data_IF_981549248309
#
_entry.id   IF_981549248309
#
_cell.length_a   1.000
_cell.length_b   1.000
_cell.length_c   1.000
_cell.angle_alpha   90.00
_cell.angle_beta   90.00
_cell.angle_gamma   90.00
#
_symmetry.space_group_name_H-M   'P 1'
#
loop_
_entity.id
_entity.type
_entity.pdbx_description
1 polymer ?
#
# COMPACT_ATOMS: atom_id res chain seq x y z
N UNK A 1 31.70 -28.44 -48.16
CA UNK A 1 30.73 -27.61 -48.37
C UNK A 1 29.80 -27.51 -46.97
N UNK A 2 30.50 -26.25 -46.19
CA UNK A 2 30.05 -26.16 -44.86
C UNK A 2 29.14 -25.64 -45.03
N UNK A 3 27.72 -26.33 -43.93
CA UNK A 3 26.62 -25.69 -43.50
C UNK A 3 26.60 -24.43 -42.63
N UNK A 4 26.53 -22.84 -42.94
CA UNK A 4 25.89 -22.01 -41.94
C UNK A 4 25.38 -22.37 -41.34
N UNK A 5 25.43 -22.24 -39.94
CA UNK A 5 24.43 -22.39 -38.78
C UNK A 5 23.87 -21.16 -38.34
N UNK A 6 22.89 -21.03 -39.49
CA UNK A 6 21.89 -19.58 -39.35
C UNK A 6 21.55 -19.59 -37.70
N UNK A 7 22.18 -18.39 -36.99
CA UNK A 7 21.48 -18.38 -35.73
C UNK A 7 20.38 -17.75 -36.04
N UNK A 8 19.30 -17.92 -35.17
CA UNK A 8 17.90 -17.80 -35.01
C UNK A 8 18.07 -16.31 -34.48
N UNK A 9 17.96 -15.53 -35.40
CA UNK A 9 17.99 -13.81 -34.80
C UNK A 9 16.79 -14.23 -33.67
N UNK A 10 17.13 -13.47 -32.49
CA UNK A 10 16.91 -12.93 -31.45
C UNK A 10 15.23 -11.91 -31.91
N UNK A 11 14.03 -12.19 -31.93
CA UNK A 11 13.28 -11.11 -32.36
C UNK A 11 13.51 -10.28 -31.11
N UNK A 12 13.75 -8.58 -31.20
CA UNK A 12 14.17 -7.84 -30.40
C UNK A 12 12.33 -7.66 -29.52
N UNK A 13 11.82 -8.54 -28.24
CA UNK A 13 10.88 -7.85 -27.88
C UNK A 13 10.33 -6.56 -28.31
N UNK A 14 9.32 -6.25 -28.77
CA UNK A 14 9.06 -4.98 -29.13
C UNK A 14 8.92 -4.33 -27.75
N UNK A 15 9.27 -3.00 -27.76
CA UNK A 15 9.31 -2.09 -26.39
C UNK A 15 8.09 -1.70 -26.26
N UNK A 16 7.32 -2.42 -25.15
CA UNK A 16 5.83 -1.74 -24.80
C UNK A 16 6.16 -0.59 -24.12
N UNK A 17 5.46 0.25 -24.42
CA UNK A 17 5.02 1.47 -23.95
C UNK A 17 4.30 0.84 -22.07
N UNK A 18 4.51 1.16 -21.02
CA UNK A 18 3.95 0.97 -19.78
C UNK A 18 2.35 1.80 -19.64
N UNK A 19 1.65 1.48 -19.25
CA UNK A 19 -0.04 2.37 -19.28
C UNK A 19 0.63 2.46 -17.80
N UNK A 20 1.37 3.68 -17.30
CA UNK A 20 2.04 3.89 -15.70
C UNK A 20 0.99 3.80 -15.08
N UNK A 21 -0.02 4.61 -15.41
CA UNK A 21 -1.45 5.36 -14.71
C UNK A 21 -2.24 4.57 -14.33
N UNK A 22 -2.46 3.70 -15.54
CA UNK A 22 -3.73 2.47 -14.89
C UNK A 22 -2.90 1.39 -14.03
N UNK A 23 -1.29 1.19 -13.60
CA UNK A 23 -0.69 0.57 -12.76
C UNK A 23 -0.81 1.08 -11.53
N UNK A 24 -0.03 2.34 -11.89
CA UNK A 24 -0.41 3.10 -10.27
C UNK A 24 -1.96 3.23 -9.56
N UNK A 25 -2.92 3.60 -10.44
CA UNK A 25 -4.25 3.37 -10.00
C UNK A 25 -4.41 1.69 -9.35
N UNK A 26 -4.26 1.05 -10.15
CA UNK A 26 -4.66 -0.12 -9.52
C UNK A 26 -3.97 -0.66 -8.04
N UNK A 27 -2.91 -0.36 -8.11
CA UNK A 27 -2.22 -0.04 -6.99
C UNK A 27 -2.39 0.71 -5.97
N UNK A 28 -2.87 1.74 -6.47
CA UNK A 28 -3.69 2.51 -4.67
C UNK A 28 -5.09 2.05 -4.25
N UNK A 29 -5.79 1.27 -5.23
CA UNK A 29 -7.17 0.79 -4.65
C UNK A 29 -6.36 -0.23 -4.34
N UNK A 30 -6.01 -1.27 -4.26
CA UNK A 30 -5.49 -2.32 -3.92
C UNK A 30 -4.60 -1.95 -2.17
N UNK A 31 -3.84 -1.31 -2.21
CA UNK A 31 -3.14 -1.07 -1.34
C UNK A 31 -3.97 0.05 -0.10
N UNK A 32 -5.11 0.73 -0.16
CA UNK A 32 -5.55 1.00 0.62
C UNK A 32 -6.06 -0.02 1.52
N UNK A 33 -6.49 -0.99 0.79
CA UNK A 33 -7.19 -2.13 1.52
C UNK A 33 -5.92 -2.77 2.67
N UNK A 34 -4.99 -3.12 2.21
CA UNK A 34 -3.84 -3.25 2.71
C UNK A 34 -2.82 -2.84 3.60
N UNK A 35 -3.23 -1.44 3.54
CA UNK A 35 -3.17 -0.26 4.48
C UNK A 35 -4.00 -0.45 5.74
N UNK A 36 -5.21 -0.48 5.69
CA UNK A 36 -6.42 -0.53 6.45
C UNK A 36 -6.18 -2.19 7.26
N UNK A 37 -6.06 -2.95 6.66
CA UNK A 37 -5.64 -4.41 7.19
C UNK A 37 -4.74 -4.37 8.71
N UNK A 38 -3.71 -3.66 8.03
CA UNK A 38 -2.46 -3.26 9.24
C UNK A 38 -3.17 -2.46 10.43
N UNK A 39 -3.49 -1.61 10.03
CA UNK A 39 -3.92 -0.55 11.48
C UNK A 39 -4.95 -1.23 11.94
N UNK A 40 -6.13 -1.61 11.01
CA UNK A 40 -7.39 -2.37 11.76
C UNK A 40 -6.59 -3.33 13.11
N UNK A 41 -5.81 -4.20 12.36
CA UNK A 41 -5.13 -4.63 13.44
C UNK A 41 -4.15 -4.52 14.23
N UNK A 42 -3.46 -3.66 14.04
CA UNK A 42 -2.58 -2.98 15.07
C UNK A 42 -3.79 -2.07 16.44
N UNK A 43 -4.56 -1.32 15.90
CA UNK A 43 -5.94 -0.51 16.83
C UNK A 43 -6.46 -2.03 17.39
N UNK A 44 -6.67 -3.32 17.03
CA UNK A 44 -7.38 -4.29 17.84
C UNK A 44 -6.69 -4.94 18.65
N UNK A 45 -5.11 -4.93 18.27
CA UNK A 45 -3.92 -5.49 19.08
C UNK A 45 -3.94 -4.52 20.37
N UNK A 46 -3.98 -2.99 20.34
CA UNK A 46 -3.11 -2.77 21.08
C UNK A 46 -4.51 -2.03 22.04
N UNK A 47 -6.08 -2.86 21.73
CA UNK A 47 -7.16 -2.35 22.76
C UNK A 47 -7.69 -1.29 22.50
N UNK A 48 -7.20 0.10 21.68
CA UNK A 48 -7.61 1.26 20.97
C UNK A 48 -8.80 1.20 20.66
N UNK A 49 -9.72 0.71 20.03
CA UNK A 49 -11.17 0.59 19.55
C UNK A 49 -11.25 -0.71 19.70
N UNK A 50 -13.10 -0.87 19.62
CA UNK A 50 -13.56 -1.97 19.87
C UNK A 50 -13.62 -2.45 18.05
N UNK A 51 -14.24 -4.01 17.81
CA UNK A 51 -14.11 -4.58 16.23
C UNK A 51 -15.59 -3.30 15.39
N UNK A 52 -16.92 -3.10 16.54
CA UNK A 52 -17.66 -2.29 15.42
C UNK A 52 -17.27 -1.15 15.12
N UNK A 53 -16.70 -0.28 15.81
CA UNK A 53 -16.21 1.33 15.19
C UNK A 53 -14.90 1.16 14.35
N UNK A 54 -14.36 0.38 13.92
CA UNK A 54 -13.59 -0.08 12.69
C UNK A 54 -14.07 0.42 11.34
N UNK A 55 -15.18 -0.08 11.03
CA UNK A 55 -16.00 0.58 9.96
C UNK A 55 -16.50 1.75 9.57
N UNK A 56 -16.87 2.50 11.18
CA UNK A 56 -17.24 4.23 11.35
C UNK A 56 -16.03 4.96 10.90
N UNK A 57 -14.57 4.40 11.52
CA UNK A 57 -13.60 5.03 12.03
C UNK A 57 -13.08 4.59 10.25
N UNK A 58 -13.01 3.80 9.19
CA UNK A 58 -12.62 3.30 7.91
C UNK A 58 -13.10 4.89 7.02
N UNK A 59 -14.33 4.66 7.45
CA UNK A 59 -15.39 5.85 6.26
C UNK A 59 -14.93 7.30 6.56
N UNK A 60 -15.11 7.29 7.79
CA UNK A 60 -14.32 8.80 8.68
C UNK A 60 -13.43 9.43 7.72
N UNK A 61 -12.09 8.42 7.50
CA UNK A 61 -10.96 8.55 7.22
C UNK A 61 -11.28 8.63 5.70
N UNK A 62 -11.82 7.65 5.15
CA UNK A 62 -12.20 7.88 3.71
C UNK A 62 -12.86 9.13 3.43
N UNK A 63 -13.43 9.49 3.79
CA UNK A 63 -14.41 10.92 3.57
C UNK A 63 -13.78 12.06 3.66
N UNK A 64 -12.69 12.12 4.95
CA UNK A 64 -11.47 12.76 5.04
C UNK A 64 -10.76 12.36 4.10
N UNK A 65 -9.89 11.74 3.76
CA UNK A 65 -9.25 11.64 1.55
C UNK A 65 -9.76 11.63 1.03
N UNK A 66 -10.86 11.81 0.73
CA UNK A 66 -11.75 12.68 -0.47
C UNK A 66 -11.68 14.37 -0.39
N UNK A 67 -11.78 14.48 0.77
CA UNK A 67 -11.68 16.17 0.99
C UNK A 67 -10.38 16.70 1.06
N UNK A 68 -9.51 16.01 1.49
CA UNK A 68 -8.25 16.80 1.91
C UNK A 68 -7.29 16.86 1.15
N UNK A 69 -6.69 17.71 0.42
CA UNK A 69 -5.84 18.26 -0.25
C UNK A 69 -4.68 17.78 0.48
N UNK A 70 -4.04 16.87 0.15
CA UNK A 70 -2.73 16.26 0.06
C UNK A 70 -1.56 17.00 -0.08
N UNK A 71 -1.13 17.60 0.47
CA UNK A 71 0.15 18.47 -0.41
C UNK A 71 1.82 17.42 0.75
N UNK A 72 2.73 17.77 -0.06
CA UNK A 72 3.97 17.07 0.51
C UNK A 72 4.33 17.73 1.78
N UNK A 73 4.08 19.00 2.45
CA UNK A 73 4.00 19.55 4.07
C UNK A 73 3.43 18.32 4.75
N UNK A 74 1.76 17.77 4.72
CA UNK A 74 1.32 17.31 5.48
C UNK A 74 1.50 15.51 5.09
N UNK A 75 1.83 15.07 4.00
CA UNK A 75 3.09 13.83 3.55
C UNK A 75 4.29 13.57 4.33
N UNK A 76 5.05 14.76 4.52
CA UNK A 76 6.15 14.74 5.36
C UNK A 76 5.96 14.84 6.53
N UNK A 77 5.04 15.15 6.90
CA UNK A 77 4.45 15.36 8.72
C UNK A 77 4.09 14.16 9.42
N UNK A 78 2.79 13.40 8.24
CA UNK A 78 2.29 11.96 8.43
C UNK A 78 3.59 10.73 8.55
N UNK A 79 4.63 11.49 7.67
CA UNK A 79 5.67 9.99 7.34
C UNK A 79 7.24 10.22 9.09
N UNK A 80 7.31 11.77 9.46
CA UNK A 80 8.10 12.25 10.82
C UNK A 80 6.62 11.21 11.77
N UNK A 81 5.87 11.22 11.79
CA UNK A 81 4.49 10.31 12.32
C UNK A 81 4.91 8.94 12.99
N UNK A 82 4.71 8.35 11.75
CA UNK A 82 5.31 7.02 11.67
C UNK A 82 6.49 6.10 11.11
N UNK A 83 7.52 7.43 11.52
CA UNK A 83 8.72 6.90 11.16
C UNK A 83 8.96 6.33 10.09
N UNK A 84 8.80 6.43 8.89
CA UNK A 84 8.66 6.01 7.78
C UNK A 84 8.85 7.07 6.48
N UNK A 85 10.19 6.54 5.94
CA UNK A 85 10.60 7.50 4.79
C UNK A 85 9.63 6.97 3.16
N UNK A 86 9.48 8.02 2.65
CA UNK A 86 8.31 7.54 1.58
C UNK A 86 9.17 7.04 0.69
N UNK A 87 9.09 6.03 -0.09
CA UNK A 87 10.04 5.17 -1.47
C UNK A 87 9.91 5.85 -2.71
N UNK A 88 11.04 5.92 -3.55
CA UNK A 88 10.92 6.68 -4.85
C UNK A 88 10.34 5.90 -5.54
N UNK A 89 9.46 6.78 -6.28
CA UNK A 89 9.09 5.96 -7.45
C UNK A 89 10.18 5.49 -8.68
N UNK A 90 10.07 4.67 -8.78
CA UNK A 90 11.16 4.32 -10.18
C UNK A 90 10.46 5.25 -11.15
N UNK A 91 11.04 5.82 -11.97
CA UNK A 91 11.13 6.30 -13.47
C UNK A 91 11.16 5.94 -14.56
N UNK A 92 10.48 4.63 -15.06
CA UNK A 92 10.65 3.43 -16.03
C UNK A 92 9.42 4.67 -16.94
N UNK A 93 10.12 4.94 -18.31
CA UNK A 93 9.20 5.37 -18.92
C UNK A 93 8.75 3.91 -19.72
N UNK A 94 9.55 2.69 -20.10
CA UNK A 94 9.36 1.80 -20.67
C UNK A 94 9.94 0.28 -20.31
N UNK A 95 9.09 -0.92 -20.29
CA UNK A 95 10.00 -1.98 -20.06
C UNK A 95 10.32 -2.60 -21.35
N UNK A 96 12.03 -2.90 -20.81
CA UNK A 96 12.53 -3.99 -21.46
C UNK A 96 12.78 -5.28 -21.82
N UNK A 97 12.04 -5.63 -20.33
CA UNK A 97 12.37 -7.09 -19.72
C UNK A 97 10.93 -7.22 -18.79
N UNK A 98 10.36 -8.58 -18.99
CA UNK A 98 9.65 -8.67 -18.04
C UNK A 98 10.09 -8.85 -16.20
N UNK A 99 11.15 -8.93 -16.15
CA UNK A 99 11.39 -8.73 -14.92
C UNK A 99 12.03 -7.43 -14.51
N UNK A 100 12.16 -6.74 -15.32
CA UNK A 100 11.76 -4.86 -14.93
C UNK A 100 10.49 -4.32 -14.63
N UNK A 101 9.64 -4.97 -15.34
CA UNK A 101 7.95 -4.99 -15.57
C UNK A 101 7.97 -5.07 -13.97
N UNK A 102 7.97 -6.66 -13.25
CA UNK A 102 7.64 -7.11 -11.74
C UNK A 102 8.79 -6.13 -10.84
N UNK A 103 10.00 -5.60 -11.18
CA UNK A 103 10.59 -4.07 -10.62
C UNK A 103 9.72 -3.05 -10.29
N UNK A 104 9.16 -2.89 -11.45
CA UNK A 104 8.48 -1.73 -11.66
C UNK A 104 7.34 -1.81 -10.76
N UNK A 105 6.53 -2.77 -10.74
CA UNK A 105 4.78 -2.84 -9.68
C UNK A 105 5.15 -2.86 -8.71
N UNK A 106 6.00 -4.03 -8.20
CA UNK A 106 6.70 -3.77 -6.84
C UNK A 106 6.96 -2.78 -5.54
N UNK A 107 8.04 -1.82 -6.59
CA UNK A 107 8.09 -0.23 -6.37
C UNK A 107 6.85 0.60 -6.45
N UNK A 108 6.06 0.69 -7.40
CA UNK A 108 4.67 1.53 -7.06
C UNK A 108 3.49 0.89 -6.34
N UNK A 109 3.58 -0.43 -5.76
CA UNK A 109 2.80 -1.17 -4.59
C UNK A 109 3.75 -0.69 -3.40
N UNK A 110 4.70 -0.40 -3.26
CA UNK A 110 5.27 0.13 -2.24
C UNK A 110 5.18 2.23 -2.27
N UNK A 111 5.17 2.05 -2.93
CA UNK A 111 5.00 3.60 -2.86
C UNK A 111 3.21 3.64 -2.37
N UNK A 112 2.66 2.80 -2.92
CA UNK A 112 0.68 3.07 -2.80
C UNK A 112 0.61 2.58 -1.36
N UNK A 113 1.39 1.40 -0.66
CA UNK A 113 1.03 0.82 0.60
C UNK A 113 1.18 2.27 1.61
N UNK A 114 2.64 2.89 1.35
CA UNK A 114 3.33 4.05 2.10
C UNK A 114 2.26 5.39 2.12
N UNK A 115 1.33 5.59 0.79
CA UNK A 115 0.78 6.66 0.75
C UNK A 115 -0.50 6.61 1.53
N UNK A 116 -0.85 5.53 1.19
CA UNK A 116 -2.00 5.27 2.01
C UNK A 116 -1.95 5.10 3.67
N UNK A 117 -1.01 4.48 4.03
CA UNK A 117 -0.45 4.71 5.41
C UNK A 117 -0.57 6.00 5.50
N UNK A 118 0.07 7.13 5.21
CA UNK A 118 0.13 8.44 5.37
C UNK A 118 -1.20 9.49 5.25
N UNK A 119 -2.28 8.57 4.82
CA UNK A 119 -3.59 9.30 4.31
C UNK A 119 -4.42 8.72 5.82
N UNK A 120 -4.32 7.81 5.82
CA UNK A 120 -4.42 7.14 7.11
C UNK A 120 -4.39 7.77 8.24
N UNK A 121 -2.89 8.06 8.61
CA UNK A 121 -2.42 8.95 9.74
C UNK A 121 -2.94 10.00 9.52
N UNK A 122 -2.74 11.21 8.68
CA UNK A 122 -3.74 12.18 8.92
C UNK A 122 -4.51 11.99 9.28
N UNK A 123 -6.28 10.89 8.54
CA UNK A 123 -7.15 11.24 9.09
C UNK A 123 -7.08 10.73 10.58
N UNK A 124 -6.27 9.74 11.24
CA UNK A 124 -5.99 9.78 12.41
C UNK A 124 -5.71 10.14 13.33
N UNK A 125 -5.33 11.31 13.18
CA UNK A 125 -5.09 12.62 13.96
C UNK A 125 -5.98 13.65 14.57
N UNK A 126 -7.05 13.15 14.14
CA UNK A 126 -8.35 13.79 14.74
C UNK A 126 -9.06 13.21 16.12
N UNK A 127 -8.53 11.81 16.12
CA UNK A 127 -8.75 10.75 17.26
C UNK A 127 -7.83 10.65 18.37
N UNK A 128 -6.32 10.44 17.67
CA UNK A 128 -4.84 9.76 18.20
C UNK A 128 -4.05 10.82 18.67
N UNK A 129 -3.92 11.02 19.97
CA UNK A 129 -2.26 11.90 19.97
C UNK A 129 -1.36 11.26 19.07
N UNK A 130 -0.35 11.89 19.22
CA UNK A 130 0.88 11.39 18.14
C UNK A 130 2.01 10.09 18.85
N UNK A 131 1.74 10.16 20.17
CA UNK A 131 2.31 9.15 21.01
C UNK A 131 1.67 7.71 20.70
N UNK A 132 0.05 7.60 20.90
CA UNK A 132 -0.70 6.90 20.14
C UNK A 132 -0.90 6.22 18.97
N UNK A 133 -0.66 6.81 17.66
CA UNK A 133 -0.41 7.13 16.46
C UNK A 133 1.01 6.49 16.39
N UNK A 134 2.00 6.73 17.21
CA UNK A 134 3.51 5.92 16.64
C UNK A 134 3.29 4.55 17.25
N UNK A 135 2.54 4.66 18.18
CA UNK A 135 2.31 2.71 18.38
C UNK A 135 1.90 2.34 17.57
N UNK A 136 0.30 2.65 17.05
CA UNK A 136 0.10 2.11 15.84
C UNK A 136 0.61 1.92 14.32
N UNK A 137 1.26 2.97 14.45
CA UNK A 137 2.29 2.37 13.53
C UNK A 137 3.67 1.70 13.95
N UNK A 138 3.98 1.17 14.46
CA UNK A 138 5.14 0.78 14.99
C UNK A 138 4.31 -0.95 15.19
N UNK A 139 3.14 -1.03 15.51
CA UNK A 139 2.47 -2.55 15.24
C UNK A 139 2.22 -2.66 13.83
N UNK A 140 1.57 -2.09 13.29
CA UNK A 140 1.54 -1.85 11.94
C UNK A 140 2.82 -2.46 10.82
N UNK A 141 3.83 -1.90 11.19
CA UNK A 141 5.12 -2.50 10.52
C UNK A 141 6.02 -3.50 11.07
N UNK A 142 5.36 -4.37 12.23
CA UNK A 142 5.67 -5.29 12.82
C UNK A 142 4.92 -6.47 11.86
N UNK A 143 3.37 -6.16 11.52
CA UNK A 143 2.58 -6.61 10.77
C UNK A 143 3.25 -7.05 9.23
N UNK A 144 3.56 -5.93 8.83
CA UNK A 144 4.04 -5.73 7.06
C UNK A 144 5.17 -6.90 7.64
N UNK A 145 5.98 -6.52 8.61
CA UNK A 145 7.33 -7.23 8.21
C UNK A 145 6.81 -8.88 8.24
N UNK A 146 6.15 -9.45 9.26
CA UNK A 146 5.31 -10.73 8.86
C UNK A 146 5.20 -11.21 7.61
N UNK A 147 4.26 -10.27 7.15
CA UNK A 147 3.74 -10.33 5.75
C UNK A 147 4.99 -10.82 4.62
N UNK A 148 6.01 -9.60 4.46
CA UNK A 148 6.97 -9.55 4.03
C UNK A 148 8.10 -10.63 3.81
N UNK A 149 8.13 -11.47 5.00
CA UNK A 149 8.61 -12.87 5.32
C UNK A 149 7.84 -13.40 5.06
N UNK A 150 6.47 -14.26 4.66
CA UNK A 150 5.53 -14.80 4.11
C UNK A 150 5.43 -15.68 5.55
N UNK A 151 5.54 -15.12 6.71
CA UNK A 151 5.17 -15.60 7.90
C UNK A 151 3.09 -15.36 8.00
N UNK A 152 3.32 -14.61 7.05
CA UNK A 152 1.51 -14.03 7.30
C UNK A 152 1.20 -13.70 5.81
N UNK A 153 -0.06 -14.12 5.61
CA UNK A 153 -0.48 -13.20 4.18
C UNK A 153 -1.49 -12.22 4.40
N UNK A 154 -1.51 -11.50 3.72
CA UNK A 154 -3.02 -10.52 3.42
C UNK A 154 -3.71 -11.09 3.64
N UNK A 155 -4.29 -12.37 3.21
CA UNK A 155 -5.35 -13.11 3.23
C UNK A 155 -5.73 -13.69 4.77
N UNK A 156 -4.52 -13.79 5.70
CA UNK A 156 -4.91 -13.95 6.78
C UNK A 156 -4.71 -13.03 7.46
N UNK A 157 -4.78 -11.42 7.69
CA UNK A 157 -5.08 -10.36 7.92
C UNK A 157 -6.71 -10.71 8.22
N UNK A 158 -7.14 -10.43 6.33
CA UNK A 158 -8.54 -10.15 6.35
C UNK A 158 -8.98 -11.28 6.94
N UNK A 159 -9.07 -12.65 7.22
CA UNK A 159 -9.27 -13.55 7.82
C UNK A 159 -9.52 -13.08 9.28
N UNK A 160 -8.50 -12.77 9.87
CA UNK A 160 -8.40 -12.51 11.43
C UNK A 160 -9.60 -11.21 11.49
N UNK A 161 -9.60 -10.22 10.89
CA UNK A 161 -10.53 -9.35 10.85
C UNK A 161 -11.79 -9.50 11.01
N UNK A 162 -12.10 -10.48 9.43
CA UNK A 162 -13.39 -11.12 9.71
C UNK A 162 -13.76 -11.79 10.60
N UNK A 163 -13.25 -12.85 11.05
CA UNK A 163 -13.45 -13.55 12.51
C UNK A 163 -13.87 -12.82 13.48
N UNK A 164 -13.42 -11.17 13.78
CA UNK A 164 -13.68 -10.36 14.57
C UNK A 164 -15.02 -9.44 14.44
N UNK A 165 -15.21 -9.77 13.43
CA UNK A 165 -16.56 -8.98 12.31
C UNK A 165 -16.46 -7.65 11.86
N UNK A 166 -14.91 -7.51 11.54
CA UNK A 166 -14.58 -6.08 11.17
C UNK A 166 -14.91 -6.34 9.44
N UNK A 167 -15.47 -5.55 8.76
CA UNK A 167 -15.34 -5.96 7.31
C UNK A 167 -14.49 -4.04 6.90
N UNK A 168 -13.63 -4.57 6.08
CA UNK A 168 -12.91 -2.93 5.43
C UNK A 168 -13.80 -3.02 4.42
N UNK A 169 -14.30 -2.10 3.91
CA UNK A 169 -15.15 -1.69 2.57
C UNK A 169 -14.11 -0.39 1.79
N UNK A 170 -13.60 -0.93 0.98
CA UNK A 170 -13.07 0.44 -0.28
C UNK A 170 -14.00 0.89 -0.49
N UNK A 171 -14.71 2.33 -1.09
CA UNK A 171 -15.19 2.59 -2.38
C UNK A 171 -14.91 2.50 -3.31
N UNK A 172 -15.03 1.82 -4.41
CA UNK A 172 -14.70 1.64 -5.79
C UNK A 172 -14.63 2.77 -6.35
N UNK A 173 -15.19 3.92 -6.08
CA UNK A 173 -15.68 5.07 -6.32
C UNK A 173 -14.55 6.31 -6.11
N UNK A 174 -13.34 5.70 -5.91
CA UNK A 174 -12.32 6.88 -6.05
C UNK A 174 -11.10 7.58 -6.73
#
# INVERSE_FOLDING_TARGET
MGKKKVNPRRIPLAKKDIDRDKIIEAAMKHDMAHAWYLIATALLELELISPADIGPLCDEVNDFSKTAKTDNVKLSHAEDVMNRKRPKLLNISRVNSPPELEKFKRNVEKVALHTSLAVICLGLEKRFDQKTLKRVFLSADLTEAEVDSGRLTWGDLERLLLNKMVKIEIDDEA
#
